data_IF_315607560214
#
_entry.id   IF_315607560214
#
_cell.length_a   1.000
_cell.length_b   1.000
_cell.length_c   1.000
_cell.angle_alpha   90.00
_cell.angle_beta   90.00
_cell.angle_gamma   90.00
#
_symmetry.space_group_name_H-M   'P 1'
#
loop_
_entity.id
_entity.type
_entity.pdbx_description
1 polymer ?
#
# COMPACT_ATOMS: atom_id res chain seq x y z
N UNK A 1 -5.93 32.16 -10.39
CA UNK A 1 -5.60 31.13 -10.07
C UNK A 1 -4.76 31.04 -8.54
N UNK A 2 -5.06 30.10 -7.46
CA UNK A 2 -4.40 29.72 -6.73
C UNK A 2 -3.77 28.53 -7.11
N UNK A 3 -2.59 27.84 -7.39
CA UNK A 3 -1.57 27.11 -7.69
C UNK A 3 -2.40 26.37 -6.36
N UNK A 4 -2.87 25.06 -6.51
CA UNK A 4 -2.99 24.07 -5.32
C UNK A 4 -1.60 23.58 -4.53
N UNK A 5 -1.60 23.73 -3.63
CA UNK A 5 -0.14 23.25 -2.53
C UNK A 5 -0.25 22.22 -2.35
N UNK A 6 0.31 21.29 -3.03
CA UNK A 6 0.83 19.95 -2.72
C UNK A 6 2.00 20.02 -1.53
N UNK A 7 1.93 18.98 -0.74
CA UNK A 7 3.26 18.97 0.23
C UNK A 7 4.21 18.20 -0.13
N UNK A 8 5.15 18.28 0.10
CA UNK A 8 6.51 17.41 0.25
C UNK A 8 5.86 15.63 0.87
N UNK A 9 6.47 14.45 -0.25
CA UNK A 9 6.06 13.71 0.10
C UNK A 9 6.16 13.45 1.78
N UNK A 10 7.04 13.67 2.15
CA UNK A 10 7.14 13.23 3.73
C UNK A 10 6.63 14.03 4.56
N UNK A 11 6.27 15.28 4.21
CA UNK A 11 4.89 15.97 4.61
C UNK A 11 3.39 15.49 4.46
N UNK A 12 3.31 14.69 3.69
CA UNK A 12 1.89 14.43 3.13
C UNK A 12 1.49 13.67 4.51
N UNK A 13 -0.07 13.76 4.38
CA UNK A 13 -0.85 12.69 5.51
C UNK A 13 -0.74 11.25 5.16
N UNK A 14 -0.72 10.83 3.78
CA UNK A 14 -0.95 9.56 3.16
C UNK A 14 0.86 8.79 3.65
N UNK A 15 1.57 9.66 3.78
CA UNK A 15 3.19 9.32 3.94
C UNK A 15 3.08 9.19 5.53
N UNK A 16 2.86 9.63 6.38
CA UNK A 16 2.84 9.49 8.17
C UNK A 16 2.53 8.23 8.47
N UNK A 17 1.15 8.60 7.95
CA UNK A 17 0.05 7.34 8.00
C UNK A 17 0.69 6.11 7.66
N UNK A 18 1.25 5.64 6.81
CA UNK A 18 2.13 4.39 6.04
C UNK A 18 3.32 4.44 6.98
N UNK A 19 3.69 5.46 7.14
CA UNK A 19 5.51 5.19 8.39
C UNK A 19 4.76 4.55 9.78
N UNK A 20 3.70 5.25 10.57
CA UNK A 20 3.61 4.94 11.62
C UNK A 20 2.64 3.53 11.38
N UNK A 21 1.82 2.67 10.30
CA UNK A 21 1.50 1.51 10.56
C UNK A 21 2.63 0.68 10.25
N UNK A 22 3.40 0.55 9.16
CA UNK A 22 4.79 0.37 9.09
C UNK A 22 5.07 -0.20 10.22
N UNK A 23 5.78 1.17 11.29
CA UNK A 23 6.36 1.04 12.69
C UNK A 23 5.78 -0.04 13.70
N UNK A 24 4.19 0.20 13.43
CA UNK A 24 2.84 -0.05 14.26
C UNK A 24 3.12 -1.98 14.56
N UNK A 25 2.96 -2.32 13.51
CA UNK A 25 2.85 -3.89 12.67
C UNK A 25 4.33 -4.29 12.32
N UNK A 26 5.05 -3.62 11.26
CA UNK A 26 6.48 -4.32 11.26
C UNK A 26 7.28 -4.13 12.05
N UNK A 27 7.51 -3.14 12.71
CA UNK A 27 8.75 -2.42 13.62
C UNK A 27 9.61 -2.21 12.53
N UNK A 28 8.94 -1.39 11.25
CA UNK A 28 10.20 -0.69 9.93
C UNK A 28 9.79 0.88 10.03
N UNK A 29 10.73 1.49 10.13
CA UNK A 29 10.73 2.98 10.06
C UNK A 29 10.82 3.10 8.36
N UNK A 30 9.52 4.05 7.81
CA UNK A 30 9.78 3.72 6.05
C UNK A 30 11.14 5.02 5.95
N UNK A 31 11.11 5.81 7.26
CA UNK A 31 12.17 7.27 6.67
C UNK A 31 13.69 6.21 6.29
N UNK A 32 14.24 5.36 5.91
CA UNK A 32 15.09 4.47 6.18
C UNK A 32 15.13 3.21 4.86
N UNK A 33 13.60 3.29 4.37
CA UNK A 33 13.31 2.76 3.20
C UNK A 33 13.53 3.91 1.57
N UNK A 34 14.08 3.80 0.69
CA UNK A 34 14.24 4.62 -0.28
C UNK A 34 13.13 4.62 -1.13
N UNK A 35 12.63 5.92 -1.34
CA UNK A 35 10.85 5.82 -1.94
C UNK A 35 11.20 6.16 -3.35
N UNK A 36 10.18 6.00 -3.99
CA UNK A 36 10.29 6.65 -5.65
C UNK A 36 8.76 7.61 -5.61
N UNK A 37 9.24 9.23 -5.38
CA UNK A 37 8.34 9.97 -5.10
C UNK A 37 7.20 9.98 -6.79
N UNK A 38 6.06 10.32 -6.97
CA UNK A 38 5.10 10.24 -8.24
C UNK A 38 5.05 11.96 -7.89
N UNK A 39 4.13 12.64 -9.20
CA UNK A 39 3.49 13.59 -9.13
C UNK A 39 2.48 13.64 -7.96
N UNK A 40 2.44 15.36 -7.11
CA UNK A 40 1.48 15.49 -6.34
C UNK A 40 2.04 15.04 -5.05
N UNK A 41 1.16 14.47 -4.33
CA UNK A 41 1.81 13.66 -2.85
C UNK A 41 1.82 11.91 -3.23
N UNK A 42 1.89 11.51 -4.15
CA UNK A 42 1.68 10.05 -4.75
C UNK A 42 3.44 9.68 -3.87
N UNK A 43 3.55 8.54 -3.53
CA UNK A 43 4.78 7.74 -3.43
C UNK A 43 4.66 6.23 -3.71
N UNK A 44 5.69 5.73 -3.91
CA UNK A 44 5.77 4.11 -3.68
C UNK A 44 7.04 3.62 -3.09
N UNK A 45 7.22 2.60 -2.57
CA UNK A 45 8.66 2.07 -2.19
C UNK A 45 8.46 0.15 -2.42
N UNK A 46 9.32 -0.41 -2.38
CA UNK A 46 9.80 -1.66 -2.20
C UNK A 46 9.75 -2.01 -0.46
N UNK A 47 9.33 -3.12 0.15
CA UNK A 47 9.14 -3.84 0.97
C UNK A 47 9.39 -5.20 0.67
N UNK A 48 10.86 -5.37 2.04
CA UNK A 48 10.55 -7.02 1.63
C UNK A 48 10.17 -7.65 3.14
N UNK A 49 9.21 -8.57 3.35
CA UNK A 49 8.77 -9.18 4.68
C UNK A 49 8.94 -11.29 4.43
N UNK A 50 9.57 -11.99 5.17
CA UNK A 50 10.23 -12.98 4.83
C UNK A 50 10.31 -13.59 3.85
N UNK A 51 11.73 -13.27 2.72
CA UNK A 51 11.92 -13.16 1.69
C UNK A 51 10.77 -13.14 0.68
N UNK A 52 9.46 -12.57 0.64
CA UNK A 52 8.85 -11.97 -0.30
C UNK A 52 8.91 -10.17 -0.04
N UNK A 53 8.98 -10.45 -1.38
CA UNK A 53 9.36 -8.86 -2.06
C UNK A 53 8.10 -8.19 -2.44
N UNK A 54 7.47 -6.93 -2.04
CA UNK A 54 6.05 -6.63 -2.45
C UNK A 54 6.77 -5.16 -2.76
N UNK A 55 5.58 -4.41 -3.42
CA UNK A 55 5.12 -2.84 -4.14
C UNK A 55 4.44 -2.76 -2.97
N UNK A 56 4.78 -1.04 -2.17
CA UNK A 56 3.56 -0.34 -1.62
C UNK A 56 3.69 0.92 -1.96
N UNK A 57 2.86 1.66 -1.54
CA UNK A 57 2.49 2.95 -1.64
C UNK A 57 1.10 3.87 -1.59
N UNK A 58 1.15 5.06 -1.74
CA UNK A 58 0.08 6.21 -1.77
C UNK A 58 -0.24 6.48 -3.40
N UNK A 59 -0.94 6.35 -3.45
CA UNK A 59 -1.35 6.91 -5.05
C UNK A 59 -2.60 7.26 -5.16
N UNK A 60 -3.08 8.58 -6.35
CA UNK A 60 -4.50 8.78 -6.45
C UNK A 60 -4.52 10.71 -5.45
N UNK A 61 -3.67 10.61 -5.42
CA UNK A 61 -3.66 12.22 -4.07
C UNK A 61 -3.73 13.42 -5.06
N UNK A 62 -4.19 12.98 -6.24
CA UNK A 62 -4.49 14.70 -7.27
C UNK A 62 -5.88 15.55 -6.19
N UNK A 63 -5.73 16.62 -6.39
CA UNK A 63 -6.54 17.36 -5.26
C UNK A 63 -7.87 17.92 -6.88
N UNK A 64 -9.40 17.65 -6.22
CA UNK A 64 -10.41 18.07 -7.55
C UNK A 64 -9.92 17.88 -8.87
N UNK A 65 -9.71 16.61 -8.65
CA UNK A 65 -9.33 15.71 -10.19
C UNK A 65 -10.58 14.88 -9.96
N UNK A 66 -11.44 14.55 -11.11
CA UNK A 66 -12.05 13.49 -10.87
C UNK A 66 -11.48 11.83 -11.03
N UNK A 67 -12.18 11.55 -9.77
CA UNK A 67 -12.07 9.87 -9.77
C UNK A 67 -10.58 9.99 -9.02
N UNK A 68 -9.68 10.74 -8.70
CA UNK A 68 -8.66 10.92 -7.26
C UNK A 68 -8.98 10.56 -6.16
N UNK A 69 -8.10 10.19 -4.61
CA UNK A 69 -8.82 10.82 -3.38
C UNK A 69 -7.99 11.67 -2.69
N UNK A 70 -7.02 12.60 -3.32
CA UNK A 70 -7.16 13.76 -2.89
C UNK A 70 -6.02 13.28 -1.45
N UNK A 71 -5.83 14.14 -0.86
CA UNK A 71 -5.34 14.08 0.75
C UNK A 71 -5.27 12.72 1.42
N UNK A 72 -4.11 12.24 1.02
CA UNK A 72 -3.65 10.75 1.72
C UNK A 72 -3.72 9.66 0.93
N UNK A 73 -4.15 10.00 -0.33
CA UNK A 73 -4.33 9.05 -1.22
C UNK A 73 -5.26 7.31 -1.57
N UNK A 74 -5.12 6.91 -2.19
CA UNK A 74 -5.19 5.33 -1.69
C UNK A 74 -4.10 4.40 -1.64
N UNK A 75 -4.03 4.12 -0.62
CA UNK A 75 -3.00 2.57 0.06
C UNK A 75 -3.00 1.39 -0.69
N UNK A 76 -1.94 1.13 -1.20
CA UNK A 76 -1.97 -0.06 -2.37
C UNK A 76 -0.97 -0.90 -1.83
N UNK A 77 -0.77 -2.37 -2.11
CA UNK A 77 -0.23 -3.25 -1.62
C UNK A 77 0.25 -4.29 -3.29
N UNK A 78 0.98 -4.59 -4.00
CA UNK A 78 1.17 -5.24 -4.89
C UNK A 78 1.97 -6.01 -4.45
N UNK A 79 1.71 -7.70 -5.00
CA UNK A 79 3.16 -9.25 -4.17
C UNK A 79 2.97 -9.64 -5.81
N UNK A 80 3.93 -10.66 -5.92
CA UNK A 80 4.23 -11.32 -6.88
C UNK A 80 2.96 -12.07 -7.09
N UNK A 81 2.22 -12.50 -8.26
CA UNK A 81 1.04 -13.33 -8.55
C UNK A 81 1.30 -14.26 -8.24
N UNK A 82 0.53 -15.49 -7.09
CA UNK A 82 1.08 -17.12 -7.14
C UNK A 82 0.46 -17.76 -8.54
N UNK A 83 -0.34 -17.18 -8.97
CA UNK A 83 -1.05 -17.78 -10.35
C UNK A 83 -0.14 -17.30 -11.71
N UNK A 84 0.88 -17.06 -11.56
CA UNK A 84 1.74 -16.41 -12.98
C UNK A 84 2.47 -17.43 -13.08
N UNK A 85 2.89 -17.98 -14.37
CA UNK A 85 2.54 -17.52 -15.63
C UNK A 85 1.45 -18.25 -15.92
N UNK A 86 1.27 -19.72 -15.21
CA UNK A 86 0.28 -20.84 -15.57
C UNK A 86 -0.84 -20.78 -15.89
N UNK A 87 -1.70 -19.82 -14.96
CA UNK A 87 -3.21 -19.26 -15.11
C UNK A 87 -3.38 -18.02 -15.01
N UNK A 88 -2.44 -16.95 -15.03
CA UNK A 88 -2.79 -15.62 -14.97
C UNK A 88 -1.46 -15.02 -15.98
N UNK A 89 -1.48 -13.87 -16.91
CA UNK A 89 -0.67 -13.21 -17.36
C UNK A 89 0.22 -12.16 -16.78
N UNK A 90 -0.77 -11.91 -15.42
CA UNK A 90 0.58 -10.76 -15.27
C UNK A 90 1.10 -11.48 -13.52
N UNK A 91 2.38 -10.64 -13.20
CA UNK A 91 3.12 -10.93 -12.58
C UNK A 91 3.28 -10.34 -11.03
N UNK A 92 2.71 -9.50 -11.39
CA UNK A 92 2.16 -8.92 -9.66
C UNK A 92 0.93 -8.90 -10.05
N UNK A 93 0.31 -8.69 -8.34
CA UNK A 93 -1.09 -8.36 -8.25
C UNK A 93 -1.55 -7.83 -6.75
N UNK A 94 -2.63 -7.14 -6.76
CA UNK A 94 -3.18 -6.18 -5.60
C UNK A 94 -3.43 -7.35 -4.54
N UNK A 95 -2.63 -6.99 -3.44
CA UNK A 95 -3.54 -8.12 -1.92
C UNK A 95 -4.85 -8.31 -2.32
N UNK A 96 -5.56 -7.03 -2.50
CA UNK A 96 -6.91 -7.20 -2.12
C UNK A 96 -7.15 -8.48 -2.58
N UNK A 97 -7.09 -8.91 -4.24
CA UNK A 97 -7.39 -10.57 -5.14
C UNK A 97 -6.58 -11.28 -4.59
N UNK A 98 -5.82 -11.48 -3.79
CA UNK A 98 -5.47 -12.76 -3.05
C UNK A 98 -6.31 -12.98 -1.48
N UNK A 99 -6.70 -11.97 -1.04
CA UNK A 99 -7.68 -12.15 0.04
C UNK A 99 -9.34 -13.16 -0.68
N UNK A 100 -9.42 -13.92 0.42
CA UNK A 100 -10.33 -14.81 0.03
C UNK A 100 -11.79 -14.42 0.46
N UNK A 101 -11.60 -13.54 1.70
CA UNK A 101 -12.86 -12.75 1.69
C UNK A 101 -13.47 -11.96 1.20
N UNK A 102 -14.35 -11.63 0.68
CA UNK A 102 -14.69 -10.36 0.43
C UNK A 102 -15.12 -9.09 0.64
N UNK A 103 -15.20 -9.29 2.00
CA UNK A 103 -15.94 -8.13 2.39
C UNK A 103 -14.22 -7.58 3.37
N UNK A 104 -13.43 -8.51 3.30
CA UNK A 104 -12.19 -7.97 3.62
C UNK A 104 -11.25 -7.59 2.55
N UNK A 105 -10.94 -8.16 1.38
CA UNK A 105 -11.04 -8.02 -0.23
C UNK A 105 -11.19 -6.39 -0.39
N UNK A 106 -12.83 -6.13 0.30
CA UNK A 106 -13.04 -4.92 -0.55
C UNK A 106 -12.51 -3.80 0.02
N UNK A 107 -12.33 -3.61 1.44
CA UNK A 107 -12.08 -2.61 2.46
C UNK A 107 -10.59 -2.47 1.96
N UNK A 108 -9.65 -3.48 1.85
CA UNK A 108 -8.17 -2.80 1.56
C UNK A 108 -8.30 -2.30 0.05
N UNK A 109 -8.84 -3.11 -0.98
CA UNK A 109 -8.57 -2.13 -2.45
C UNK A 109 -9.38 -0.70 -2.18
N UNK A 110 -10.29 -0.27 -1.07
CA UNK A 110 -10.06 1.04 -1.58
C UNK A 110 -9.63 1.64 -0.35
N UNK A 111 -9.04 1.07 0.06
CA UNK A 111 -7.94 1.79 1.59
C UNK A 111 -7.26 3.15 1.31
N UNK A 112 -7.92 4.30 2.09
CA UNK A 112 -7.86 5.40 2.51
C UNK A 112 -6.31 5.44 2.63
N UNK A 113 -5.26 6.11 2.57
CA UNK A 113 -3.99 6.78 3.08
C UNK A 113 -4.55 7.37 4.06
N UNK A 114 -5.49 8.28 4.41
CA UNK A 114 -5.44 9.43 5.20
C UNK A 114 -6.29 9.07 6.49
N UNK A 115 -6.79 7.97 6.39
CA UNK A 115 -7.16 6.95 7.76
C UNK A 115 -6.25 5.89 7.83
N UNK A 116 -5.69 6.64 9.23
CA UNK A 116 -4.47 5.56 9.61
C UNK A 116 -4.90 3.90 10.25
N UNK A 117 -5.96 4.43 10.94
CA UNK A 117 -6.61 2.94 11.58
C UNK A 117 -7.02 1.72 9.66
N UNK A 118 -7.52 2.40 8.74
CA UNK A 118 -7.54 1.36 7.55
C UNK A 118 -6.41 1.24 6.94
N UNK A 119 -5.20 2.45 7.03
CA UNK A 119 -4.20 1.09 6.93
C UNK A 119 -3.30 0.58 7.74
N UNK A 120 -3.38 0.84 8.87
CA UNK A 120 -2.99 -0.43 9.88
C UNK A 120 -3.78 -1.61 9.56
N UNK A 121 -4.96 -1.68 9.35
CA UNK A 121 -5.47 -2.64 9.07
C UNK A 121 -5.48 -3.53 7.74
N UNK A 122 -5.45 -2.83 6.35
CA UNK A 122 -4.66 -3.24 5.73
C UNK A 122 -3.27 -3.88 5.67
N UNK A 123 -2.39 -3.33 6.34
CA UNK A 123 -1.25 -3.84 7.06
C UNK A 123 -1.03 -4.69 7.66
N UNK A 124 -2.23 -5.07 8.67
CA UNK A 124 -2.79 -6.60 9.13
C UNK A 124 -2.88 -7.60 8.47
N UNK A 125 -4.00 -6.96 7.47
CA UNK A 125 -4.17 -8.13 6.73
C UNK A 125 -2.99 -8.70 5.95
N UNK A 126 -2.13 -8.28 5.49
CA UNK A 126 -0.80 -7.90 4.51
C UNK A 126 -0.11 -8.90 5.37
N UNK A 127 0.02 -8.62 6.72
CA UNK A 127 1.14 -9.72 7.60
C UNK A 127 0.69 -11.05 8.12
N UNK A 128 -0.70 -11.10 8.32
CA UNK A 128 -1.18 -12.14 8.57
C UNK A 128 -1.50 -13.28 7.50
N UNK A 129 -1.48 -12.27 5.73
CA UNK A 129 -1.26 -13.16 4.94
C UNK A 129 -0.15 -13.89 4.29
N UNK A 130 1.36 -13.10 5.02
CA UNK A 130 2.83 -13.29 4.31
C UNK A 130 3.10 -14.11 5.70
N UNK A 131 2.41 -14.16 7.19
CA UNK A 131 2.89 -14.91 7.76
C UNK A 131 2.04 -16.37 7.69
N UNK A 132 1.01 -16.97 7.44
CA UNK A 132 0.16 -17.87 6.79
C UNK A 132 1.01 -18.53 5.53
N UNK A 133 1.40 -17.93 4.49
CA UNK A 133 2.03 -17.92 3.27
C UNK A 133 3.35 -18.47 3.41
N UNK A 134 4.01 -17.82 4.70
CA UNK A 134 5.71 -18.65 4.60
C UNK A 134 5.48 -20.29 6.05
N UNK A 135 4.21 -20.05 6.37
CA UNK A 135 4.14 -21.38 7.23
C UNK A 135 3.82 -22.88 6.22
N UNK A 136 3.22 -22.34 4.98
CA UNK A 136 3.44 -23.44 3.58
C UNK A 136 4.15 -23.69 2.70
N UNK A 137 5.41 -22.91 2.95
CA UNK A 137 6.51 -23.24 2.09
C UNK A 137 8.13 -24.25 2.99
N UNK A 138 7.22 -24.36 4.07
CA UNK A 138 8.47 -25.36 5.06
C UNK A 138 7.90 -26.62 4.98
#
# INVERSE_FOLDING_TARGET
MNKEQYLPVKESLGYKNVKQALWTIFSVNLDEIPIHEGEDENFNFVFTYKNCEMMMGIYDTGKNIQFQAGEGGLFSVSLPNPKYPKQSFQKIVSLSYLISDKNVSENIRWCLGLDLKSVEYAMRVLKDYLDQKCEEEQ
#
